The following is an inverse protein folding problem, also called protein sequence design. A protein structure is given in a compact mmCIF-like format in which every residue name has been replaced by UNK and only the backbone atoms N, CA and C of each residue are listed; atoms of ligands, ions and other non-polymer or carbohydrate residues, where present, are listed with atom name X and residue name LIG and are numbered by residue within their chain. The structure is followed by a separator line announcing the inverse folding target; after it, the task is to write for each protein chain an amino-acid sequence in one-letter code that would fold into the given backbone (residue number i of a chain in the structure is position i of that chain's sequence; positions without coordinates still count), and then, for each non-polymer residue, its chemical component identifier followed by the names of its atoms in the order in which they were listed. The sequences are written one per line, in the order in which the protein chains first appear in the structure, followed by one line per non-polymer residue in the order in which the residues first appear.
data_IF_210437086608
#
_entry.id   IF_210437086608
#
_cell.length_a   1.000
_cell.length_b   1.000
_cell.length_c   1.000
_cell.angle_alpha   90.00
_cell.angle_beta   90.00
_cell.angle_gamma   90.00
#
_symmetry.space_group_name_H-M   'P 1'
#
loop_
_entity.id
_entity.type
_entity.pdbx_description
1 polymer ?
#
# COMPACT_ATOMS: atom_id res chain seq x y z
N UNK A 1 -33.63 19.45 -8.86
CA UNK A 1 -32.57 19.89 -7.83
C UNK A 1 -31.63 19.27 -8.79
N UNK A 2 -30.12 20.64 -8.94
CA UNK A 2 -29.22 20.26 -10.17
C UNK A 2 -28.78 18.90 -9.08
N UNK A 3 -28.03 17.72 -10.16
CA UNK A 3 -27.64 17.07 -9.55
C UNK A 3 -25.85 17.87 -9.39
N UNK A 4 -25.12 17.13 -7.88
CA UNK A 4 -24.15 17.40 -7.87
C UNK A 4 -23.00 16.93 -8.84
N UNK A 5 -22.30 17.67 -9.55
CA UNK A 5 -21.05 17.62 -10.44
C UNK A 5 -20.77 15.98 -9.82
N UNK A 6 -20.63 14.91 -10.94
CA UNK A 6 -20.37 13.42 -11.19
C UNK A 6 -18.46 13.95 -10.99
N UNK A 7 -17.77 13.13 -9.91
CA UNK A 7 -16.37 12.84 -10.21
C UNK A 7 -16.05 12.38 -11.57
N UNK A 8 -14.55 12.95 -12.12
CA UNK A 8 -14.02 12.49 -12.91
C UNK A 8 -13.07 11.25 -12.91
N UNK A 9 -13.47 10.73 -13.68
CA UNK A 9 -12.46 9.33 -13.97
C UNK A 9 -11.96 8.90 -15.29
N UNK A 10 -10.64 8.80 -15.41
CA UNK A 10 -9.75 8.81 -16.57
C UNK A 10 -9.88 7.39 -16.79
N UNK A 11 -10.18 6.09 -17.59
CA UNK A 11 -10.03 5.04 -18.06
C UNK A 11 -9.18 5.01 -18.92
N UNK A 12 -7.81 4.32 -18.78
CA UNK A 12 -6.54 4.26 -19.78
C UNK A 12 -6.47 2.94 -20.07
N UNK A 13 -7.06 2.40 -21.12
CA UNK A 13 -7.06 0.92 -21.22
C UNK A 13 -7.06 0.20 -23.37
N UNK A 14 -6.41 0.10 -24.03
CA UNK A 14 -6.29 -0.37 -25.28
C UNK A 14 -7.23 -1.33 -25.89
N UNK A 15 -8.10 -2.04 -24.76
CA UNK A 15 -9.40 -3.00 -25.18
C UNK A 15 -10.38 -2.42 -25.04
N UNK A 16 -11.33 -1.73 -26.49
CA UNK A 16 -12.91 -0.92 -26.29
C UNK A 16 -13.79 -1.93 -26.12
N UNK A 17 -13.86 -2.88 -25.70
CA UNK A 17 -14.91 -3.48 -25.12
C UNK A 17 -14.58 -3.50 -23.55
N UNK A 18 -13.38 -3.78 -22.82
CA UNK A 18 -13.31 -2.76 -21.68
C UNK A 18 -13.35 -1.78 -21.51
N UNK A 19 -13.18 -0.63 -22.30
CA UNK A 19 -13.47 0.64 -22.03
C UNK A 19 -14.97 1.15 -22.17
N UNK A 20 -15.54 0.20 -23.21
CA UNK A 20 -17.12 0.83 -22.95
C UNK A 20 -17.68 -0.17 -21.80
N UNK A 21 -17.54 -1.35 -21.71
CA UNK A 21 -18.18 -1.96 -20.78
C UNK A 21 -18.00 -1.16 -19.31
N UNK A 22 -17.29 -0.64 -18.97
CA UNK A 22 -16.53 0.23 -17.91
C UNK A 22 -17.11 1.33 -17.95
N UNK A 23 -17.34 1.97 -19.19
CA UNK A 23 -17.57 3.38 -19.04
C UNK A 23 -19.12 3.46 -19.25
N UNK A 24 -19.74 2.30 -19.28
CA UNK A 24 -21.40 2.01 -19.10
C UNK A 24 -21.89 1.66 -17.82
N UNK A 25 -20.91 0.91 -17.58
CA UNK A 25 -21.01 0.62 -16.19
C UNK A 25 -21.25 1.47 -15.05
N UNK A 26 -20.07 2.62 -15.14
CA UNK A 26 -19.52 3.56 -14.25
C UNK A 26 -20.25 4.87 -14.64
N UNK A 27 -20.50 5.34 -15.25
CA UNK A 27 -20.75 6.54 -15.86
C UNK A 27 -22.20 7.00 -15.66
N UNK A 28 -22.65 6.01 -14.65
CA UNK A 28 -24.00 6.92 -13.77
C UNK A 28 -23.45 7.73 -12.74
N UNK A 29 -22.32 7.51 -11.98
CA UNK A 29 -21.78 7.57 -10.86
C UNK A 29 -20.33 8.40 -11.25
N UNK A 30 -19.71 8.67 -12.40
CA UNK A 30 -18.50 9.41 -12.74
C UNK A 30 -18.94 9.63 -14.07
N UNK A 31 -18.40 10.92 -14.71
CA UNK A 31 -18.10 11.50 -15.06
C UNK A 31 -16.41 10.45 -16.10
N UNK A 32 -16.65 10.07 -17.41
CA UNK A 32 -15.68 8.72 -17.49
C UNK A 32 -14.94 9.72 -18.98
N UNK A 33 -13.55 9.68 -18.77
CA UNK A 33 -12.85 10.18 -20.03
C UNK A 33 -11.70 8.75 -20.22
N UNK A 34 -11.93 7.93 -21.44
CA UNK A 34 -11.19 7.01 -22.43
C UNK A 34 -9.73 7.40 -23.21
N UNK A 35 -8.93 6.99 -23.01
CA UNK A 35 -7.93 6.82 -23.56
C UNK A 35 -7.43 4.97 -23.78
N UNK A 36 -7.03 5.33 -25.12
CA UNK A 36 -6.43 3.93 -25.62
C UNK A 36 -5.14 3.79 -25.56
N UNK A 37 -4.30 4.50 -24.99
CA UNK A 37 -2.69 4.86 -24.61
C UNK A 37 -1.99 5.76 -23.62
N UNK A 38 -0.77 5.75 -23.18
CA UNK A 38 -0.13 6.84 -22.16
C UNK A 38 -0.28 8.12 -23.22
N UNK A 39 0.18 7.91 -24.51
CA UNK A 39 0.14 9.61 -25.22
C UNK A 39 -1.16 9.94 -25.25
N UNK A 40 -1.86 9.61 -25.60
CA UNK A 40 -3.39 10.07 -25.68
C UNK A 40 -3.71 10.63 -24.06
N UNK A 41 -3.76 9.73 -23.53
CA UNK A 41 -4.15 10.18 -21.72
C UNK A 41 -2.99 11.33 -21.55
N UNK A 42 -2.53 11.66 -21.47
CA UNK A 42 -0.94 12.44 -21.05
C UNK A 42 -1.27 13.97 -22.25
N UNK A 43 -1.95 13.41 -23.24
CA UNK A 43 -2.64 14.47 -24.24
C UNK A 43 -3.97 14.99 -23.88
N UNK A 44 -4.83 14.33 -23.18
CA UNK A 44 -5.76 14.65 -22.88
C UNK A 44 -5.77 15.26 -21.66
N UNK A 45 -4.67 15.27 -20.67
CA UNK A 45 -4.82 15.86 -19.28
C UNK A 45 -3.95 17.61 -19.67
N UNK A 46 -3.45 17.34 -20.45
CA UNK A 46 -2.91 18.58 -20.67
C UNK A 46 -4.00 19.76 -21.35
N UNK A 47 -5.33 19.21 -22.15
CA UNK A 47 -5.80 20.09 -22.36
C UNK A 47 -7.14 19.83 -21.27
N UNK A 48 -7.15 19.26 -20.47
CA UNK A 48 -7.92 19.60 -19.55
C UNK A 48 -8.17 20.68 -18.71
N UNK A 49 -8.80 21.75 -18.45
CA UNK A 49 -8.84 22.77 -17.36
C UNK A 49 -8.67 22.33 -15.38
N UNK A 50 -9.02 20.56 -15.41
CA UNK A 50 -9.00 20.28 -13.95
C UNK A 50 -8.61 18.65 -14.35
N UNK A 51 -7.76 18.55 -13.47
CA UNK A 51 -7.49 17.12 -13.47
C UNK A 51 -8.05 16.40 -13.20
N UNK A 52 -8.30 14.94 -13.98
CA UNK A 52 -9.47 14.10 -13.35
C UNK A 52 -9.12 13.54 -11.50
N UNK A 53 -9.97 13.44 -10.90
CA UNK A 53 -9.63 12.83 -9.12
C UNK A 53 -9.33 11.65 -9.27
N UNK A 54 -10.16 10.79 -10.36
CA UNK A 54 -9.63 9.12 -10.42
C UNK A 54 -9.10 8.80 -11.83
N UNK A 55 -8.38 7.68 -11.61
CA UNK A 55 -7.55 7.40 -13.19
C UNK A 55 -7.46 5.22 -12.81
N UNK A 56 -8.18 5.21 -14.18
CA UNK A 56 -8.02 3.38 -14.13
C UNK A 56 -7.26 3.06 -15.18
N UNK A 57 -6.17 2.41 -14.55
CA UNK A 57 -4.91 2.06 -15.98
C UNK A 57 -4.79 0.61 -15.95
N UNK A 58 -4.74 0.72 -17.12
CA UNK A 58 -4.34 -0.83 -17.51
C UNK A 58 -2.54 -0.69 -17.48
N UNK A 59 -1.96 -1.84 -17.51
CA UNK A 59 -0.50 -2.05 -17.57
C UNK A 59 -0.04 -2.37 -18.78
N UNK A 60 -0.91 -3.21 -19.78
CA UNK A 60 -0.85 -3.68 -20.52
C UNK A 60 -1.18 -2.31 -21.98
N UNK A 61 -0.35 -1.07 -21.80
CA UNK A 61 -0.26 -0.57 -22.63
C UNK A 61 0.53 -0.48 -24.09
N UNK A 62 -0.02 -0.16 -25.41
CA UNK A 62 0.32 0.00 -26.53
C UNK A 62 1.77 1.07 -25.99
N UNK A 63 2.89 1.03 -27.04
CA UNK A 63 3.40 -0.24 -28.05
C UNK A 63 3.60 -1.61 -27.76
N UNK A 64 3.75 -2.13 -26.55
CA UNK A 64 3.88 -3.39 -26.19
C UNK A 64 2.51 -3.95 -24.91
N UNK A 65 1.52 -4.04 -25.62
CA UNK A 65 0.28 -4.53 -24.41
C UNK A 65 0.83 -5.81 -23.41
N UNK A 66 2.01 -6.32 -23.77
CA UNK A 66 2.23 -7.62 -23.44
C UNK A 66 3.03 -7.16 -21.90
N UNK A 67 3.56 -6.11 -22.17
CA UNK A 67 4.42 -5.77 -20.93
C UNK A 67 3.94 -4.38 -20.34
N UNK A 68 4.10 -4.16 -19.05
CA UNK A 68 3.46 -3.60 -17.61
C UNK A 68 4.09 -1.90 -18.09
N UNK A 69 5.42 -1.83 -18.50
CA UNK A 69 6.30 -0.82 -18.79
C UNK A 69 5.46 0.49 -19.28
N UNK A 70 4.51 0.62 -20.35
CA UNK A 70 4.11 2.29 -19.93
C UNK A 70 2.91 2.04 -19.24
N UNK A 71 2.32 1.14 -18.53
CA UNK A 71 1.24 1.37 -17.97
C UNK A 71 2.12 2.13 -16.80
N UNK A 72 2.85 1.41 -15.96
CA UNK A 72 3.89 2.76 -14.75
C UNK A 72 4.38 3.40 -14.80
N UNK A 73 4.55 3.97 -16.46
CA UNK A 73 5.31 5.41 -16.94
C UNK A 73 3.85 6.25 -16.83
N UNK A 74 3.00 5.45 -17.16
CA UNK A 74 2.13 6.24 -16.99
C UNK A 74 1.46 6.63 -15.66
N UNK A 75 1.29 6.01 -14.80
CA UNK A 75 0.99 6.04 -13.54
C UNK A 75 2.04 6.95 -12.54
N UNK A 76 3.28 7.00 -13.24
CA UNK A 76 4.21 8.25 -13.39
C UNK A 76 3.56 8.98 -13.48
N UNK A 77 3.51 9.97 -14.70
CA UNK A 77 3.44 11.03 -15.48
C UNK A 77 1.79 11.25 -14.72
N UNK A 78 0.84 10.43 -14.63
CA UNK A 78 -0.48 10.83 -13.71
C UNK A 78 -0.36 11.91 -12.48
N UNK A 79 0.45 11.14 -11.58
CA UNK A 79 0.92 11.99 -10.33
C UNK A 79 1.96 12.90 -10.80
N UNK A 80 2.56 13.07 -11.30
CA UNK A 80 3.51 13.87 -11.94
C UNK A 80 2.42 15.63 -12.17
N UNK A 81 1.52 15.03 -13.20
CA UNK A 81 0.56 16.18 -13.13
C UNK A 81 -0.45 16.30 -12.14
N UNK A 82 -0.84 15.02 -11.61
CA UNK A 82 -1.56 16.00 -10.30
C UNK A 82 -1.76 14.75 -9.08
N UNK A 83 -0.45 15.13 -8.05
CA UNK A 83 -0.26 14.44 -7.20
C UNK A 83 -1.15 13.60 -6.05
N UNK A 84 -2.75 14.80 -6.05
CA UNK A 84 -3.36 13.87 -5.38
C UNK A 84 -4.41 13.52 -6.41
N UNK A 85 -4.11 12.90 -7.63
CA UNK A 85 -5.07 12.19 -8.30
C UNK A 85 -4.78 10.46 -7.66
N UNK A 86 -6.05 9.50 -7.40
CA UNK A 86 -5.81 8.31 -6.78
C UNK A 86 -5.88 7.35 -8.17
N UNK A 87 -4.74 6.66 -8.30
CA UNK A 87 -5.04 5.86 -9.45
C UNK A 87 -5.07 4.09 -8.99
N UNK A 88 -6.19 3.58 -9.63
CA UNK A 88 -6.31 2.34 -9.45
C UNK A 88 -5.76 1.20 -10.72
N UNK A 89 -4.96 0.42 -10.75
CA UNK A 89 -4.50 -0.19 -11.75
C UNK A 89 -5.02 -1.56 -12.17
N UNK A 90 -5.34 -1.86 -13.54
CA UNK A 90 -6.14 -2.83 -13.50
C UNK A 90 -5.58 -3.92 -14.20
N UNK A 91 -5.47 -5.27 -14.26
CA UNK A 91 -4.33 -5.71 -15.58
C UNK A 91 -4.67 -7.40 -15.13
N UNK A 92 -5.03 -8.03 -16.28
CA UNK A 92 -5.32 -9.06 -16.40
C UNK A 92 -3.51 -10.01 -15.61
N UNK A 93 -2.70 -9.56 -15.88
CA UNK A 93 -1.19 -10.42 -15.83
C UNK A 93 -1.43 -10.30 -13.90
N UNK A 94 -1.40 -11.72 -13.57
CA UNK A 94 -1.79 -12.33 -12.07
C UNK A 94 -0.33 -12.32 -11.81
N UNK A 95 0.67 -11.10 -11.62
CA UNK A 95 1.96 -10.81 -11.45
C UNK A 95 1.90 -10.56 -10.21
N UNK A 96 2.20 -10.73 -8.84
CA UNK A 96 2.39 -10.10 -7.53
C UNK A 96 3.50 -9.35 -7.89
N UNK A 97 4.08 -9.55 -7.98
CA UNK A 97 5.54 -8.54 -8.46
C UNK A 97 5.10 -7.18 -9.00
N UNK A 98 4.21 -7.22 -10.51
CA UNK A 98 3.17 -5.57 -11.10
C UNK A 98 2.72 -5.04 -9.92
N UNK A 99 2.05 -5.78 -9.05
CA UNK A 99 0.82 -5.45 -8.41
C UNK A 99 1.95 -4.51 -7.14
N UNK A 100 3.27 -5.29 -6.64
CA UNK A 100 4.00 -4.61 -5.80
C UNK A 100 4.74 -3.36 -6.69
N UNK A 101 4.79 -3.57 -7.96
CA UNK A 101 5.81 -2.40 -8.19
C UNK A 101 4.51 -1.19 -8.58
N UNK A 102 3.48 -1.08 -8.73
CA UNK A 102 2.31 -0.21 -9.29
C UNK A 102 2.40 0.29 -7.81
N UNK A 103 1.89 -0.05 -6.73
CA UNK A 103 1.72 0.57 -5.54
C UNK A 103 3.07 1.28 -5.02
N UNK A 104 4.58 1.06 -5.26
CA UNK A 104 5.65 1.42 -5.02
C UNK A 104 5.69 2.64 -5.54
N UNK A 105 5.27 2.77 -7.36
CA UNK A 105 5.28 4.07 -8.04
C UNK A 105 3.85 4.97 -7.62
N UNK A 106 3.02 4.61 -6.29
CA UNK A 106 1.95 5.51 -6.34
C UNK A 106 0.44 4.85 -6.35
N UNK A 107 0.37 3.84 -7.01
CA UNK A 107 -1.07 3.54 -7.23
C UNK A 107 -1.71 3.04 -6.28
N UNK A 108 -2.76 3.82 -5.80
CA UNK A 108 -3.80 3.43 -4.71
C UNK A 108 -4.17 1.90 -4.51
N UNK A 109 -4.61 1.34 -5.51
CA UNK A 109 -4.85 -0.47 -5.58
C UNK A 109 -4.33 -0.81 -6.43
N UNK A 110 -4.80 -2.17 -6.71
CA UNK A 110 -5.09 -3.20 -7.81
C UNK A 110 -5.63 -3.87 -8.11
N UNK A 111 -6.27 -4.14 -9.07
CA UNK A 111 -7.32 -4.81 -9.78
C UNK A 111 -7.36 -5.87 -10.33
N UNK A 112 -7.56 -7.32 -10.43
CA UNK A 112 -7.08 -8.22 -11.38
C UNK A 112 -8.53 -8.56 -12.46
N UNK A 113 -7.69 -8.25 -13.90
CA UNK A 113 -8.80 -8.99 -14.39
C UNK A 113 -9.46 -10.33 -14.48
N UNK A 114 -10.65 -10.92 -14.39
CA UNK A 114 -11.47 -10.08 -14.83
C UNK A 114 -12.36 -9.50 -13.72
N UNK A 115 -13.11 -8.41 -13.57
CA UNK A 115 -13.18 -7.80 -12.50
C UNK A 115 -14.73 -7.11 -12.75
N UNK A 116 -15.42 -7.63 -10.94
CA UNK A 116 -17.17 -7.19 -11.02
C UNK A 116 -17.11 -5.60 -11.56
N UNK A 117 -17.60 -4.98 -12.42
CA UNK A 117 -17.70 -3.46 -11.84
C UNK A 117 -18.72 -2.69 -11.38
N UNK A 118 -19.28 -3.57 -10.09
CA UNK A 118 -19.99 -3.21 -8.98
C UNK A 118 -18.91 -3.38 -7.78
N UNK A 119 -17.70 -3.91 -7.84
CA UNK A 119 -16.87 -4.09 -6.62
C UNK A 119 -16.05 -2.99 -7.12
N UNK A 120 -15.75 -2.58 -8.84
CA UNK A 120 -14.63 -1.73 -9.00
C UNK A 120 -15.35 -0.41 -8.84
N UNK A 121 -16.47 0.02 -8.95
CA UNK A 121 -17.66 0.85 -8.00
C UNK A 121 -17.55 1.27 -6.63
N UNK A 122 -17.21 0.18 -6.03
CA UNK A 122 -16.78 0.42 -4.50
C UNK A 122 -15.51 0.55 -4.00
N UNK A 123 -14.19 0.34 -5.01
CA UNK A 123 -13.69 0.60 -4.34
C UNK A 123 -12.97 1.94 -5.07
N UNK A 124 -13.41 2.49 -6.30
CA UNK A 124 -13.21 3.54 -6.57
C UNK A 124 -13.66 4.71 -5.95
N UNK A 125 -15.29 4.98 -5.15
CA UNK A 125 -15.96 5.19 -4.31
C UNK A 125 -14.73 6.02 -3.07
N UNK A 126 -14.30 4.75 -2.58
CA UNK A 126 -14.07 4.50 -1.35
C UNK A 126 -12.09 5.75 -1.59
N UNK A 127 -11.70 5.39 -2.96
CA UNK A 127 -10.26 5.85 -3.26
C UNK A 127 -10.63 7.93 -3.41
N UNK A 128 -11.72 8.35 -3.87
CA UNK A 128 -12.61 9.33 -3.55
C UNK A 128 -12.68 9.92 -2.90
N UNK A 129 -13.36 9.30 -1.17
CA UNK A 129 -13.23 9.33 -0.21
C UNK A 129 -11.62 9.88 0.38
N UNK A 130 -10.62 9.06 0.21
CA UNK A 130 -9.80 9.03 0.63
C UNK A 130 -8.90 10.58 0.59
N UNK A 131 -9.62 10.94 -1.39
CA UNK A 131 -8.48 12.04 -1.50
C UNK A 131 -9.03 12.87 -1.09
N UNK A 132 -10.53 13.07 -1.10
CA UNK A 132 -11.39 14.39 -0.62
C UNK A 132 -10.72 14.85 1.03
N UNK A 133 -10.57 13.94 1.54
CA UNK A 133 -9.77 14.45 3.42
C UNK A 133 -8.50 14.10 2.92
N UNK A 134 -7.78 14.49 1.91
CA UNK A 134 -6.07 14.47 2.00
C UNK A 134 -6.35 15.87 0.89
N UNK A 135 -6.98 16.61 0.35
CA UNK A 135 -7.19 18.33 -0.34
C UNK A 135 -7.80 18.90 0.49
N UNK A 136 -8.62 18.34 1.67
CA UNK A 136 -8.95 19.45 2.68
C UNK A 136 -7.93 20.21 3.41
N UNK A 137 -6.42 19.46 3.80
CA UNK A 137 -6.11 20.28 4.91
C UNK A 137 -5.71 19.68 6.05
N UNK A 138 -7.60 18.69 6.40
CA UNK A 138 -7.58 17.84 7.03
C UNK A 138 -6.95 16.36 7.24
N UNK A 139 -5.36 16.72 7.52
CA UNK A 139 -4.71 15.93 7.64
C UNK A 139 -5.45 14.88 9.07
N UNK A 140 -6.19 13.97 8.70
CA UNK A 140 -7.19 12.90 9.45
C UNK A 140 -8.74 13.63 9.82
N UNK A 141 -9.18 12.84 9.06
CA UNK A 141 -10.57 11.93 9.57
C UNK A 141 -10.39 11.60 8.32
N UNK A 142 -9.95 10.19 7.98
CA UNK A 142 -10.31 9.01 7.64
C UNK A 142 -11.13 8.45 8.65
N UNK A 143 -12.21 7.44 8.15
CA UNK A 143 -13.25 6.64 9.40
C UNK A 143 -12.11 6.59 10.49
N UNK A 144 -12.30 7.10 11.82
CA UNK A 144 -11.61 6.32 12.71
C UNK A 144 -11.82 5.31 13.10
N UNK A 145 -10.81 4.48 12.49
CA UNK A 145 -10.80 2.69 12.12
C UNK A 145 -10.91 1.88 13.32
N UNK A 146 -11.05 2.77 14.64
CA UNK A 146 -11.39 2.41 16.08
C UNK A 146 -12.31 3.11 16.07
N UNK A 147 -13.89 2.41 15.85
CA UNK A 147 -15.17 3.18 15.64
C UNK A 147 -15.53 2.87 16.85
N UNK A 148 -15.70 3.70 17.49
CA UNK A 148 -16.57 3.71 18.86
C UNK A 148 -16.48 5.03 19.87
N UNK A 149 -16.89 5.22 21.22
CA UNK A 149 -16.61 6.30 21.66
C UNK A 149 -16.98 6.02 23.42
N UNK A 150 -16.86 4.04 23.82
CA UNK A 150 -16.75 4.28 24.93
C UNK A 150 -15.41 5.04 25.73
N UNK A 151 -15.19 5.25 26.89
CA UNK A 151 -14.37 5.35 27.46
C UNK A 151 -12.94 5.12 27.36
N UNK A 152 -12.77 3.54 27.48
CA UNK A 152 -11.90 3.06 27.36
C UNK A 152 -11.11 3.21 25.86
N UNK A 153 -11.85 3.30 24.82
CA UNK A 153 -11.20 3.66 23.55
C UNK A 153 -11.28 4.81 23.30
N UNK A 154 -11.47 6.05 23.73
CA UNK A 154 -10.83 7.07 23.86
C UNK A 154 -9.52 7.31 24.82
N UNK A 155 -9.86 6.57 25.88
CA UNK A 155 -8.13 6.36 26.75
C UNK A 155 -7.37 5.52 25.69
N UNK A 156 -7.53 4.79 24.67
CA UNK A 156 -6.32 4.25 23.89
C UNK A 156 -6.26 5.17 22.86
N UNK A 157 -7.37 6.12 22.19
CA UNK A 157 -6.99 7.15 21.34
C UNK A 157 -5.86 8.32 21.70
N UNK A 158 -6.29 8.30 22.76
CA UNK A 158 -5.31 9.36 23.87
C UNK A 158 -3.73 8.94 23.98
N UNK A 159 -4.06 7.39 24.19
CA UNK A 159 -2.56 7.11 24.12
C UNK A 159 -1.71 7.18 22.99
N UNK A 160 -2.47 6.42 21.76
CA UNK A 160 -1.79 6.15 20.35
C UNK A 160 -1.23 7.56 20.26
N UNK A 161 -1.95 8.57 20.52
CA UNK A 161 -1.75 10.06 19.70
C UNK A 161 -0.57 10.47 20.74
N UNK A 162 -0.25 10.14 22.20
CA UNK A 162 0.84 10.85 23.13
C UNK A 162 1.55 9.97 22.66
N UNK A 163 2.17 8.52 22.19
CA UNK A 163 2.91 7.73 21.94
C UNK A 163 3.81 7.21 20.53
N UNK A 164 3.24 7.64 19.36
CA UNK A 164 2.70 7.85 17.95
C UNK A 164 4.48 8.33 17.76
N UNK A 165 4.92 9.16 18.81
CA UNK A 165 6.16 9.91 18.03
C UNK A 165 7.65 8.93 19.43
N UNK A 166 6.83 8.23 19.89
CA UNK A 166 7.85 7.63 20.65
C UNK A 166 9.18 6.96 20.29
N UNK A 167 10.39 6.68 19.97
CA UNK A 167 11.50 5.93 19.44
C UNK A 167 11.38 5.05 19.86
N UNK A 168 10.98 4.65 21.27
CA UNK A 168 10.60 3.25 21.34
C UNK A 168 9.83 2.46 21.57
N UNK A 169 10.12 0.88 21.23
CA UNK A 169 9.15 -0.47 20.73
C UNK A 169 7.84 -0.34 21.41
N UNK A 170 6.60 -0.61 21.13
CA UNK A 170 5.22 -0.31 21.74
C UNK A 170 5.10 -2.00 21.95
N UNK A 171 4.45 -2.22 22.86
CA UNK A 171 3.54 -3.70 22.64
C UNK A 171 2.14 -3.11 22.88
N UNK A 172 1.45 -4.48 21.68
CA UNK A 172 -0.20 -3.80 22.04
C UNK A 172 -0.53 -5.54 22.51
N UNK A 173 -1.70 -5.25 23.43
CA UNK A 173 -2.23 -5.70 24.12
C UNK A 173 -3.69 -6.09 24.07
N UNK A 174 -4.23 -7.73 23.31
CA UNK A 174 -5.48 -7.83 23.50
C UNK A 174 -6.25 -8.85 22.52
N UNK A 175 -7.14 -9.17 22.84
CA UNK A 175 -7.76 -10.37 22.65
C UNK A 175 -8.13 -10.99 20.78
N UNK A 176 -7.76 -11.97 20.00
CA UNK A 176 -7.76 -12.11 18.99
C UNK A 176 -9.04 -11.51 18.58
N UNK A 177 -8.92 -10.50 17.05
CA UNK A 177 -9.75 -9.63 16.42
C UNK A 177 -10.18 -8.43 16.82
N UNK A 178 -9.52 -8.16 18.20
CA UNK A 178 -9.48 -6.71 18.85
C UNK A 178 -9.21 -5.62 18.41
N UNK A 179 -8.65 -5.89 17.08
CA UNK A 179 -8.04 -4.67 16.10
C UNK A 179 -6.58 -4.38 16.59
N UNK A 180 -6.11 -5.23 16.98
CA UNK A 180 -4.55 -4.56 17.23
C UNK A 180 -3.68 -3.96 15.96
N UNK A 181 -3.84 -4.50 14.87
CA UNK A 181 -3.20 -4.13 13.68
C UNK A 181 -3.57 -2.58 13.53
N UNK A 182 -5.00 -2.05 13.35
CA UNK A 182 -5.76 -0.47 13.60
C UNK A 182 -4.67 0.31 14.70
N UNK A 183 -4.69 -0.39 15.95
CA UNK A 183 -3.44 0.04 16.63
C UNK A 183 -2.00 0.50 16.37
N UNK A 184 -1.61 -0.52 15.68
CA UNK A 184 -0.27 0.13 15.64
C UNK A 184 -0.09 0.56 14.05
N UNK A 185 -0.86 0.80 13.19
CA UNK A 185 -0.90 1.06 11.92
C UNK A 185 -1.36 2.55 12.32
N UNK A 186 -2.36 2.79 13.40
CA UNK A 186 -2.41 4.36 13.59
C UNK A 186 -1.15 4.72 14.40
N UNK A 187 -0.30 4.25 15.45
CA UNK A 187 0.86 4.72 16.15
C UNK A 187 1.69 5.11 14.67
N UNK A 188 1.92 4.54 13.48
CA UNK A 188 2.89 4.65 12.39
C UNK A 188 2.44 5.63 11.97
N UNK A 189 1.19 5.60 10.92
CA UNK A 189 -0.12 7.25 10.84
C UNK A 189 0.03 8.75 11.23
N UNK A 190 0.22 8.43 12.84
CA UNK A 190 0.31 9.23 13.90
C UNK A 190 2.07 10.07 14.06
N UNK A 191 3.28 9.46 13.86
CA UNK A 191 3.60 9.30 13.86
C UNK A 191 4.86 10.34 12.85
N UNK A 192 6.18 10.82 12.95
CA UNK A 192 6.82 10.95 12.26
C UNK A 192 7.44 10.50 11.26
N UNK A 193 7.05 9.16 11.19
CA UNK A 193 7.92 8.18 10.36
C UNK A 193 6.34 8.27 9.50
N UNK A 194 5.33 8.15 9.78
CA UNK A 194 3.91 8.37 8.61
C UNK A 194 4.01 7.92 7.22
N UNK A 195 5.42 8.96 6.63
CA UNK A 195 6.03 8.83 4.97
C UNK A 195 6.52 7.48 5.12
N UNK A 196 7.48 7.24 5.83
CA UNK A 196 8.45 5.91 5.94
C UNK A 196 7.70 4.55 5.62
N UNK A 197 8.51 3.24 5.07
CA UNK A 197 7.82 2.19 5.04
C UNK A 197 7.16 1.13 6.22
N UNK A 198 5.79 0.94 5.87
CA UNK A 198 5.37 0.31 6.93
C UNK A 198 5.36 -1.35 6.73
N UNK A 199 5.47 -2.53 7.43
CA UNK A 199 5.91 -3.23 6.67
C UNK A 199 4.81 -4.21 8.23
N UNK A 200 4.10 -5.29 7.91
CA UNK A 200 3.31 -6.13 9.10
C UNK A 200 3.63 -7.68 8.32
N UNK A 201 4.74 -8.08 9.58
CA UNK A 201 4.18 -9.84 9.35
C UNK A 201 3.71 -10.22 10.90
N UNK A 202 2.71 -11.42 10.44
CA UNK A 202 1.95 -12.36 11.34
C UNK A 202 3.19 -13.23 11.28
N UNK A 203 3.66 -13.16 12.63
CA UNK A 203 4.12 -14.27 13.10
C UNK A 203 4.05 -16.03 13.27
N UNK A 204 2.30 -15.63 13.23
CA UNK A 204 2.02 -17.46 13.23
C UNK A 204 1.46 -18.47 12.09
N UNK A 205 1.27 -17.13 11.12
CA UNK A 205 0.97 -17.30 9.16
C UNK A 205 1.95 -17.93 8.56
N UNK A 206 3.39 -17.19 8.76
CA UNK A 206 4.35 -18.05 8.13
C UNK A 206 5.04 -19.45 8.72
N UNK A 207 5.89 -20.05 8.02
CA UNK A 207 6.32 -21.60 8.58
C UNK A 207 7.27 -20.99 9.28
N UNK A 208 8.11 -21.61 10.45
CA UNK A 208 9.01 -21.16 11.25
C UNK A 208 10.33 -21.23 10.30
N UNK A 209 10.70 -22.29 9.36
CA UNK A 209 12.14 -21.95 8.63
C UNK A 209 12.19 -20.81 7.81
N UNK A 210 10.98 -20.01 7.86
CA UNK A 210 10.79 -18.90 6.51
C UNK A 210 10.65 -17.28 7.49
N UNK A 211 10.63 -17.63 8.50
CA UNK A 211 10.39 -16.27 9.51
C UNK A 211 11.67 -15.68 9.49
N UNK A 212 12.96 -16.01 10.07
CA UNK A 212 14.01 -15.62 9.63
C UNK A 212 14.69 -14.91 8.54
N UNK A 213 14.72 -15.84 7.60
CA UNK A 213 15.28 -15.51 6.05
C UNK A 213 14.27 -14.16 5.34
N UNK A 214 13.02 -14.36 6.37
CA UNK A 214 11.89 -12.77 6.58
C UNK A 214 12.46 -12.09 6.83
N UNK A 215 12.45 -11.77 8.48
CA UNK A 215 12.77 -10.85 8.94
C UNK A 215 14.51 -10.04 8.78
N UNK A 216 15.31 -11.03 8.29
CA UNK A 216 16.72 -10.46 8.86
C UNK A 216 16.94 -10.56 7.41
N UNK A 217 16.56 -11.41 6.41
CA UNK A 217 17.09 -11.25 4.97
C UNK A 217 18.02 -12.39 4.81
N UNK A 218 18.50 -12.91 3.94
CA UNK A 218 19.51 -13.92 3.44
C UNK A 218 20.24 -13.77 2.37
N UNK A 219 21.64 -14.34 2.53
CA UNK A 219 22.69 -14.50 1.34
C UNK A 219 22.57 -15.59 0.54
N UNK A 220 23.05 -15.52 -0.57
CA UNK A 220 23.09 -16.53 -1.47
C UNK A 220 23.74 -17.74 -1.03
N UNK A 221 23.47 -18.90 -1.62
CA UNK A 221 23.58 -20.23 -0.88
C UNK A 221 23.26 -20.49 1.08
N UNK A 222 22.70 -19.29 1.76
CA UNK A 222 22.49 -19.48 3.34
C UNK A 222 21.62 -20.56 3.60
N UNK A 223 20.87 -21.32 2.12
CA UNK A 223 20.14 -22.56 2.61
C UNK A 223 19.64 -23.41 1.30
N UNK A 224 19.46 -24.40 1.30
CA UNK A 224 18.61 -25.14 -0.32
C UNK A 224 17.83 -23.92 -0.64
N UNK A 225 17.92 -23.64 -1.50
CA UNK A 225 16.88 -22.77 -2.01
C UNK A 225 17.10 -21.40 -2.40
N UNK A 226 18.26 -20.81 -1.60
CA UNK A 226 18.87 -19.70 -1.56
C UNK A 226 19.82 -19.08 -3.32
N UNK A 227 18.80 -18.71 -3.92
CA UNK A 227 19.49 -18.76 -5.44
C UNK A 227 20.08 -17.45 -5.52
N UNK A 228 19.85 -16.40 -4.49
CA UNK A 228 20.19 -14.92 -4.23
C UNK A 228 19.92 -14.52 -3.18
N UNK A 229 20.96 -13.52 -3.04
CA UNK A 229 20.60 -12.82 -1.99
C UNK A 229 19.14 -11.86 -2.25
N UNK A 230 18.71 -11.99 -1.00
CA UNK A 230 17.04 -10.96 -0.04
C UNK A 230 17.59 -10.23 0.78
N UNK A 231 17.06 -8.97 1.09
CA UNK A 231 16.93 -8.20 2.27
C UNK A 231 15.70 -9.05 3.14
N UNK A 232 15.91 -8.58 4.49
CA UNK A 232 14.79 -8.69 5.26
C UNK A 232 14.01 -7.50 5.39
N UNK A 233 12.99 -7.89 6.19
CA UNK A 233 12.12 -6.63 7.04
C UNK A 233 12.59 -5.69 8.16
N UNK A 234 13.78 -5.92 8.52
CA UNK A 234 14.87 -5.09 9.14
C UNK A 234 15.04 -3.98 8.42
N UNK A 235 15.61 -4.59 7.18
CA UNK A 235 16.73 -4.01 6.33
C UNK A 235 15.73 -2.97 5.14
N UNK A 236 14.39 -3.32 5.07
CA UNK A 236 13.71 -2.57 4.35
C UNK A 236 12.82 -1.70 5.10
N UNK A 237 12.50 -1.40 5.79
CA UNK A 237 11.88 -0.67 6.87
C UNK A 237 12.45 0.22 6.84
N UNK A 238 13.97 0.18 7.52
CA UNK A 238 15.08 1.03 7.94
C UNK A 238 15.06 2.09 9.18
N UNK A 239 14.21 3.29 8.43
CA UNK A 239 14.02 4.80 9.47
C UNK A 239 12.22 4.09 9.19
N UNK A 240 11.79 3.59 8.85
CA UNK A 240 10.25 3.28 8.97
C UNK A 240 9.33 2.52 10.16
N UNK A 241 8.61 1.42 10.11
CA UNK A 241 7.78 0.94 11.33
C UNK A 241 7.52 -0.50 10.80
N UNK A 242 8.12 -1.43 11.79
CA UNK A 242 7.77 -2.90 11.59
C UNK A 242 6.53 -3.82 12.42
N UNK A 243 6.09 -3.78 12.13
CA UNK A 243 4.82 -4.71 12.67
C UNK A 243 4.65 -6.25 13.07
N UNK A 244 4.95 -6.09 14.34
CA UNK A 244 5.21 -8.12 14.55
C UNK A 244 3.86 -8.73 14.92
N UNK A 245 2.87 -9.28 14.62
CA UNK A 245 1.47 -9.99 15.34
C UNK A 245 2.31 -11.08 15.25
N UNK A 246 1.40 -11.77 16.15
CA UNK A 246 1.12 -12.76 17.43
C UNK A 246 2.70 -13.57 17.47
N UNK A 247 3.10 -12.37 17.92
CA UNK A 247 4.90 -12.20 18.51
C UNK A 247 5.55 -13.30 19.32
N UNK A 248 4.44 -13.67 19.78
CA UNK A 248 4.53 -15.02 21.03
C UNK A 248 4.68 -16.55 20.44
N UNK A 249 4.67 -16.27 19.17
CA UNK A 249 4.37 -17.53 18.02
C UNK A 249 6.06 -17.38 17.33
N UNK A 250 7.05 -16.54 17.84
CA UNK A 250 8.26 -16.65 17.25
C UNK A 250 9.36 -17.48 18.14
N UNK A 251 10.06 -18.40 17.28
CA UNK A 251 10.55 -19.36 17.89
C UNK A 251 11.74 -18.84 18.84
N UNK A 252 11.80 -19.42 19.51
CA UNK A 252 13.21 -18.59 20.82
C UNK A 252 14.45 -18.66 20.98
N UNK A 253 15.04 -19.31 19.40
CA UNK A 253 16.24 -18.39 18.61
C UNK A 253 16.41 -17.35 18.28
N UNK A 254 15.37 -16.89 17.36
CA UNK A 254 14.45 -15.41 16.94
C UNK A 254 14.08 -14.70 18.00
N UNK A 255 14.02 -14.97 19.45
CA UNK A 255 13.66 -13.76 20.30
C UNK A 255 14.97 -13.21 20.81
N UNK A 256 16.19 -13.84 20.89
CA UNK A 256 17.08 -13.67 21.42
C UNK A 256 17.80 -12.49 20.15
N UNK A 257 17.52 -12.45 18.93
CA UNK A 257 18.32 -12.20 17.49
C UNK A 257 17.31 -10.66 18.01
N UNK A 258 15.66 -10.73 18.07
CA UNK A 258 14.97 -9.63 17.68
C UNK A 258 15.37 -8.33 19.10
N UNK A 259 15.88 -9.46 19.96
CA UNK A 259 16.00 -8.63 21.18
C UNK A 259 17.47 -7.39 20.67
N UNK A 260 18.46 -8.04 20.31
CA UNK A 260 19.51 -7.31 19.51
C UNK A 260 19.33 -6.15 19.12
N UNK A 261 18.39 -6.57 18.01
CA UNK A 261 17.63 -5.61 17.04
C UNK A 261 17.15 -4.08 17.88
N UNK A 262 16.17 -4.80 19.04
CA UNK A 262 15.38 -3.86 19.96
C UNK A 262 16.35 -2.70 20.87
N UNK A 263 17.72 -3.49 21.20
CA UNK A 263 18.78 -2.90 22.23
C UNK A 263 19.44 -2.33 21.44
N UNK A 264 19.83 -2.47 20.18
CA UNK A 264 21.32 -2.10 19.64
C UNK A 264 21.00 -1.61 17.72
N UNK A 265 19.65 -2.02 17.33
CA UNK A 265 19.75 -1.85 16.25
C UNK A 265 19.97 -2.93 15.29
N UNK A 266 20.82 -3.89 16.18
CA UNK A 266 21.96 -4.74 15.29
C UNK A 266 21.22 -6.29 15.04
N UNK A 267 21.59 -6.67 13.50
CA UNK A 267 21.32 -7.61 12.80
C UNK A 267 22.26 -8.58 11.91
N UNK A 268 21.76 -9.51 11.75
CA UNK A 268 22.67 -9.72 10.78
C UNK A 268 21.91 -10.80 9.42
N UNK A 269 22.04 -11.27 8.41
CA UNK A 269 21.45 -11.98 7.13
C UNK A 269 21.80 -13.06 7.16
N UNK A 270 20.73 -14.08 6.67
CA UNK A 270 21.56 -15.56 7.32
C UNK A 270 22.39 -16.09 6.01
N UNK A 271 23.36 -16.87 7.13
CA UNK A 271 24.75 -17.03 5.97
C UNK A 271 25.53 -15.84 5.98
N UNK A 272 25.49 -14.59 6.40
CA UNK A 272 26.16 -13.61 6.92
C UNK A 272 26.87 -13.19 8.14
N UNK A 273 28.01 -13.20 7.80
CA UNK A 273 28.86 -12.35 9.28
C UNK A 273 29.02 -11.01 9.52
N UNK A 274 28.34 -10.39 8.50
CA UNK A 274 28.30 -8.61 8.16
C UNK A 274 27.48 -8.15 9.20
N UNK A 275 27.55 -7.35 10.18
CA UNK A 275 26.44 -6.46 11.05
C UNK A 275 25.74 -5.62 10.19
N UNK A 276 24.35 -5.62 10.52
CA UNK A 276 23.76 -4.66 9.48
C UNK A 276 22.37 -3.62 11.29
N UNK A 277 21.93 -2.61 10.40
CA UNK A 277 21.70 -1.74 11.30
C UNK A 277 20.23 -1.32 10.76
N UNK A 278 19.39 -1.67 11.68
CA UNK A 278 17.95 -1.21 11.63
C UNK A 278 17.35 -0.19 12.87
N UNK A 279 16.45 0.83 12.28
CA UNK A 279 16.19 2.32 13.00
C UNK A 279 14.66 1.78 13.06
N UNK A 280 14.16 0.93 12.69
CA UNK A 280 12.90 1.19 11.95
C UNK A 280 12.04 0.26 13.89
#
# INVERSE_FOLDING_TARGET
MPEAPRPSLLIVDDDPLITETLSYALGKDFEVMVSDSRQHAVSLLRQLDEAPQLALVDLGLPPMPHRPDEGFQLISDLLAHSPAMKILVLSGQNDAANARHARTLGAAEFVAKPCDPENLKKILLHALQFRAAEISGEGIAEADPLVGKSPALQKLKSQISQYADSPFPALIEGESGTGKEVVANLLHRLSWRRVKPWFALNCAAIAPTLVEPTLFGYTKGAFTGATQNKSGYFEDASDGTLFLDEIGELPLELQAKLLRVLENGEFQRVGETQQRFSRS
#
